data_IF_044931609032
#
_entry.id   IF_044931609032
#
_cell.length_a   1.000
_cell.length_b   1.000
_cell.length_c   1.000
_cell.angle_alpha   90.00
_cell.angle_beta   90.00
_cell.angle_gamma   90.00
#
_symmetry.space_group_name_H-M   'P 1'
#
loop_
_entity.id
_entity.type
_entity.pdbx_description
1 polymer ?
#
# COMPACT_ATOMS: atom_id res chain seq x y z
N UNK A 1 -18.16 6.01 -4.24
CA UNK A 1 -18.41 7.18 -2.82
C UNK A 1 -19.16 8.45 -3.06
N UNK A 2 -20.67 8.45 -2.40
CA UNK A 2 -21.36 9.37 -2.83
C UNK A 2 -21.64 10.36 -0.97
N UNK A 3 -21.61 11.39 -1.04
CA UNK A 3 -21.90 12.08 0.14
C UNK A 3 -23.29 12.35 0.19
N UNK A 4 -23.89 12.08 1.58
CA UNK A 4 -24.94 12.19 1.85
C UNK A 4 -25.53 13.45 2.80
N UNK A 5 -24.27 13.51 3.67
CA UNK A 5 -24.51 14.77 4.90
C UNK A 5 -23.20 15.22 5.32
N UNK A 6 -22.46 16.69 5.61
CA UNK A 6 -21.17 17.00 6.40
C UNK A 6 -22.43 18.39 7.19
N UNK A 7 -21.30 17.80 8.67
CA UNK A 7 -21.54 18.60 9.75
C UNK A 7 -19.99 19.26 10.22
N UNK A 8 -20.35 20.50 10.28
CA UNK A 8 -19.13 21.22 10.99
C UNK A 8 -19.41 22.64 11.62
N UNK A 9 -18.55 22.63 12.27
CA UNK A 9 -18.31 23.32 13.54
C UNK A 9 -16.72 24.17 13.86
N UNK A 10 -16.67 25.47 14.30
CA UNK A 10 -15.49 25.88 14.74
C UNK A 10 -14.07 25.75 13.00
N UNK A 11 -14.79 25.62 11.63
CA UNK A 11 -13.66 25.47 10.94
C UNK A 11 -13.73 26.78 9.78
N UNK A 12 -12.58 27.42 10.06
CA UNK A 12 -12.44 28.59 8.95
C UNK A 12 -13.51 29.48 9.34
N UNK A 13 -14.40 29.75 8.02
CA UNK A 13 -15.59 31.17 8.15
C UNK A 13 -16.79 30.49 9.72
N UNK A 14 -16.78 29.12 9.14
CA UNK A 14 -17.93 28.48 10.31
C UNK A 14 -18.09 28.53 11.88
N UNK A 15 -18.04 29.51 12.51
CA UNK A 15 -18.15 29.52 14.01
C UNK A 15 -19.20 28.15 14.93
N UNK A 16 -20.45 28.29 14.21
CA UNK A 16 -21.69 27.66 14.28
C UNK A 16 -21.71 26.56 13.98
N UNK A 17 -22.96 25.85 14.20
CA UNK A 17 -22.63 24.21 13.21
C UNK A 17 -23.07 24.75 12.40
N UNK A 18 -22.97 24.13 11.17
CA UNK A 18 -23.89 23.95 9.27
C UNK A 18 -23.69 22.76 9.19
N UNK A 19 -24.80 22.58 8.89
CA UNK A 19 -25.44 21.50 8.01
C UNK A 19 -26.01 21.24 6.77
N UNK A 20 -25.12 20.30 5.74
CA UNK A 20 -25.03 20.13 4.28
C UNK A 20 -25.02 19.34 3.68
N UNK A 21 -26.97 19.26 3.76
CA UNK A 21 -27.62 17.65 2.77
C UNK A 21 -26.95 17.91 1.53
N UNK A 22 -26.38 16.60 1.08
CA UNK A 22 -26.02 16.46 -0.29
C UNK A 22 -26.85 15.52 -0.98
N UNK A 23 -27.64 14.87 -0.35
CA UNK A 23 -28.72 13.92 -1.08
C UNK A 23 -29.93 14.83 -1.57
N UNK A 24 -30.23 15.86 -0.66
CA UNK A 24 -31.56 16.76 -1.56
C UNK A 24 -30.93 17.65 -2.63
N UNK A 25 -29.20 17.94 -2.75
CA UNK A 25 -28.56 18.61 -3.12
C UNK A 25 -28.16 18.11 -4.53
N UNK A 26 -27.75 16.70 -4.72
CA UNK A 26 -27.47 15.86 -5.72
C UNK A 26 -28.36 15.18 -6.38
N UNK A 27 -29.66 15.60 -6.31
CA UNK A 27 -30.99 14.84 -6.74
C UNK A 27 -30.32 15.11 -8.20
N UNK A 28 -30.30 16.43 -9.03
CA UNK A 28 -30.12 16.48 -9.81
C UNK A 28 -28.78 15.86 -10.82
N UNK A 29 -27.86 15.75 -10.15
CA UNK A 29 -25.95 14.79 -10.40
C UNK A 29 -25.39 16.04 -10.52
N UNK A 30 -25.64 17.20 -10.58
CA UNK A 30 -24.82 18.32 -10.09
C UNK A 30 -25.50 19.56 -9.47
N UNK A 31 -24.55 19.80 -8.73
CA UNK A 31 -24.90 21.71 -7.81
C UNK A 31 -23.99 22.66 -7.70
N UNK A 32 -24.20 23.60 -7.38
CA UNK A 32 -23.02 24.40 -7.32
C UNK A 32 -23.41 25.41 -6.24
N UNK A 33 -21.73 25.94 -5.43
CA UNK A 33 -21.89 26.92 -4.28
C UNK A 33 -21.14 27.97 -4.69
N UNK A 34 -22.29 28.90 -4.52
CA UNK A 34 -21.89 30.38 -4.51
C UNK A 34 -22.17 31.41 -3.46
N UNK A 35 -21.26 32.41 -3.28
CA UNK A 35 -21.02 33.56 -2.49
C UNK A 35 -19.80 33.73 -2.90
N UNK A 36 -19.53 34.86 -1.63
CA UNK A 36 -18.19 35.67 -2.16
C UNK A 36 -16.75 35.43 -1.22
N UNK A 37 -15.90 35.55 -2.17
CA UNK A 37 -14.63 35.15 -1.40
C UNK A 37 -14.80 35.46 -0.12
N UNK A 38 -14.43 34.76 0.71
CA UNK A 38 -13.50 34.46 2.46
C UNK A 38 -15.00 33.58 2.99
N UNK A 39 -16.25 33.62 2.09
CA UNK A 39 -17.65 33.13 2.56
C UNK A 39 -17.45 31.37 2.79
N UNK A 40 -16.71 30.67 2.80
CA UNK A 40 -16.13 29.33 3.20
C UNK A 40 -16.36 28.35 1.76
N UNK A 41 -16.61 28.49 0.90
CA UNK A 41 -16.80 27.64 -0.19
C UNK A 41 -16.10 26.35 0.05
N UNK A 42 -14.50 26.97 0.04
CA UNK A 42 -13.94 26.04 0.24
C UNK A 42 -13.80 25.02 1.12
N UNK A 43 -14.22 25.56 2.57
CA UNK A 43 -14.38 25.22 3.82
C UNK A 43 -14.79 23.63 3.70
N UNK A 44 -15.85 23.87 2.90
CA UNK A 44 -16.74 22.73 2.51
C UNK A 44 -16.06 21.61 2.34
N UNK A 45 -15.05 21.63 1.37
CA UNK A 45 -14.20 20.52 0.88
C UNK A 45 -13.10 20.07 1.79
N UNK A 46 -12.77 20.97 2.41
CA UNK A 46 -11.77 21.63 3.27
C UNK A 46 -12.21 20.27 4.77
N UNK A 47 -13.22 20.50 5.18
CA UNK A 47 -14.31 19.83 6.33
C UNK A 47 -14.63 18.19 5.63
N UNK A 48 -14.61 18.26 4.46
CA UNK A 48 -14.76 16.67 4.26
C UNK A 48 -12.92 15.85 4.48
N UNK A 49 -12.40 16.15 3.73
CA UNK A 49 -10.95 16.08 3.54
C UNK A 49 -10.90 16.02 4.99
N UNK A 50 -10.70 16.39 6.00
CA UNK A 50 -10.75 16.55 7.42
C UNK A 50 -11.01 15.11 8.32
N UNK A 51 -12.21 15.27 7.76
CA UNK A 51 -13.20 14.16 8.22
C UNK A 51 -12.31 12.87 8.03
N UNK A 52 -12.12 12.40 6.88
CA UNK A 52 -11.80 11.41 6.09
C UNK A 52 -10.08 11.07 6.74
N UNK A 53 -9.46 11.66 6.31
CA UNK A 53 -8.16 11.63 6.62
C UNK A 53 -7.22 12.65 7.60
N UNK A 54 -8.01 13.93 8.30
CA UNK A 54 -7.38 14.88 9.08
C UNK A 54 -6.46 15.39 8.30
N UNK A 55 -6.24 15.88 7.47
CA UNK A 55 -5.53 16.38 6.54
C UNK A 55 -6.49 17.41 5.47
N UNK A 56 -5.79 18.90 5.46
CA UNK A 56 -5.78 19.93 4.41
C UNK A 56 -5.72 19.70 3.17
N UNK A 57 -6.43 20.00 1.97
CA UNK A 57 -5.71 20.26 0.82
C UNK A 57 -4.80 21.18 0.70
N UNK A 58 -4.85 22.39 1.45
CA UNK A 58 -3.79 23.35 1.30
C UNK A 58 -2.57 23.28 2.78
N UNK A 59 -1.53 23.72 2.66
CA UNK A 59 -0.63 23.30 3.78
C UNK A 59 -1.03 24.62 4.75
N UNK A 60 -2.02 24.58 5.27
CA UNK A 60 -2.42 25.48 6.38
C UNK A 60 -2.60 24.81 7.46
N UNK A 61 -1.75 25.39 8.60
CA UNK A 61 -1.89 24.46 9.71
C UNK A 61 -2.43 24.80 10.75
N UNK A 62 -3.60 26.29 10.26
CA UNK A 62 -4.42 26.47 11.32
C UNK A 62 -5.79 26.64 10.15
N UNK A 63 -6.79 25.86 10.50
CA UNK A 63 -8.30 25.92 10.02
C UNK A 63 -8.87 26.07 11.02
N UNK A 64 -9.02 26.27 12.45
CA UNK A 64 -9.90 26.29 13.44
C UNK A 64 -10.05 27.69 13.54
N UNK A 65 -11.43 28.17 13.38
CA UNK A 65 -11.95 29.09 13.58
C UNK A 65 -10.78 30.48 14.53
N UNK A 66 -10.85 31.63 14.50
CA UNK A 66 -9.57 32.23 15.50
C UNK A 66 -10.50 32.73 16.85
N UNK A 67 -11.94 32.55 17.32
CA UNK A 67 -12.64 32.61 17.98
C UNK A 67 -12.93 31.25 18.73
N UNK A 68 -12.55 29.86 18.25
CA UNK A 68 -12.88 28.76 18.73
C UNK A 68 -11.77 28.06 19.31
N UNK A 69 -12.05 27.34 20.14
CA UNK A 69 -10.90 26.27 20.82
C UNK A 69 -10.78 25.24 19.91
N UNK A 70 -12.31 24.77 19.83
CA UNK A 70 -12.34 23.29 19.23
C UNK A 70 -12.97 23.34 17.59
N UNK A 71 -12.53 22.71 16.88
CA UNK A 71 -13.23 22.13 15.83
C UNK A 71 -13.92 20.88 15.89
N UNK A 72 -15.18 20.18 15.08
CA UNK A 72 -15.55 19.20 14.71
C UNK A 72 -16.15 19.25 13.14
N UNK A 73 -15.79 17.79 12.72
CA UNK A 73 -16.49 17.70 11.65
C UNK A 73 -17.18 16.16 11.82
N UNK A 74 -18.15 15.98 10.96
CA UNK A 74 -19.06 14.57 10.72
C UNK A 74 -19.16 14.42 9.23
N UNK A 75 -19.06 13.20 8.66
CA UNK A 75 -19.16 13.01 7.54
C UNK A 75 -19.76 12.01 7.26
N UNK A 76 -21.18 12.12 6.55
CA UNK A 76 -22.10 10.59 6.13
C UNK A 76 -21.46 10.48 4.72
N UNK A 77 -21.52 9.57 4.28
CA UNK A 77 -21.59 9.13 2.79
C UNK A 77 -21.57 7.83 2.70
N UNK A 78 -22.30 7.07 1.76
CA UNK A 78 -22.18 5.87 1.29
C UNK A 78 -21.20 5.14 -0.04
N UNK A 79 -20.97 4.18 0.01
CA UNK A 79 -19.88 3.16 -0.55
C UNK A 79 -20.70 1.85 -1.27
N UNK A 80 -21.18 1.49 -2.69
CA UNK A 80 -22.22 1.07 -3.51
C UNK A 80 -20.84 -0.12 -3.68
N UNK A 81 -20.94 -0.97 -3.30
CA UNK A 81 -20.04 -2.38 -4.09
C UNK A 81 -21.38 -3.73 -4.60
N UNK A 82 -21.44 -4.34 -3.60
CA UNK A 82 -22.65 -5.50 -4.42
C UNK A 82 -23.94 -5.06 -3.26
N UNK A 83 -23.60 -4.34 -1.88
CA UNK A 83 -25.10 -3.50 -1.33
C UNK A 83 -23.82 -2.61 -1.16
N UNK A 84 -25.13 -1.23 -1.01
CA UNK A 84 -24.85 0.35 -0.41
C UNK A 84 -24.62 -0.10 1.21
N UNK A 85 -23.68 0.60 1.61
CA UNK A 85 -23.56 1.01 2.90
C UNK A 85 -23.05 2.56 3.53
N UNK A 86 -23.63 3.04 4.54
CA UNK A 86 -23.28 4.08 4.85
C UNK A 86 -22.35 4.14 6.26
N UNK A 87 -21.74 4.93 6.01
CA UNK A 87 -20.58 5.18 7.00
C UNK A 87 -20.60 6.77 7.07
N UNK A 88 -20.36 6.34 8.66
CA UNK A 88 -19.65 8.13 9.37
C UNK A 88 -18.37 8.49 10.10
N UNK A 89 -17.91 9.39 9.70
CA UNK A 89 -16.23 9.52 9.89
C UNK A 89 -16.90 11.00 10.78
N UNK A 90 -16.19 10.90 11.90
CA UNK A 90 -16.02 12.10 13.30
C UNK A 90 -14.97 12.25 13.24
N UNK A 91 -14.86 13.59 13.86
CA UNK A 91 -13.34 13.58 14.14
C UNK A 91 -13.13 15.68 15.14
N UNK A 92 -12.82 15.27 16.17
CA UNK A 92 -12.58 16.92 16.59
C UNK A 92 -11.11 16.84 17.04
N UNK A 93 -11.01 18.45 16.60
CA UNK A 93 -9.57 18.88 16.35
C UNK A 93 -9.30 20.02 17.55
N UNK A 94 -8.60 20.33 18.19
CA UNK A 94 -8.09 21.42 19.05
C UNK A 94 -6.50 22.01 18.89
N UNK A 95 -6.66 23.28 19.24
CA UNK A 95 -4.93 23.99 19.22
C UNK A 95 -4.56 23.01 20.90
N UNK A 96 -3.22 22.68 20.45
CA UNK A 96 -2.61 22.10 21.50
C UNK A 96 -1.25 23.23 21.58
N UNK A 97 -0.86 24.00 23.03
CA UNK A 97 0.26 25.16 22.86
C UNK A 97 1.22 24.42 23.53
N UNK A 98 2.01 24.20 22.60
CA UNK A 98 3.44 23.83 23.34
C UNK A 98 4.34 25.10 23.09
N UNK A 99 5.85 24.75 23.92
CA UNK A 99 6.84 26.24 24.20
C UNK A 99 6.89 26.99 23.23
N UNK A 100 6.74 26.25 22.03
CA UNK A 100 7.24 27.04 20.74
C UNK A 100 6.22 27.29 19.96
N UNK A 101 5.11 26.93 19.54
CA UNK A 101 4.17 27.36 18.24
C UNK A 101 2.75 26.39 19.30
N UNK A 102 1.81 26.90 18.57
CA UNK A 102 0.40 26.55 18.89
C UNK A 102 -0.05 25.37 17.30
N UNK A 103 -0.23 24.57 17.96
CA UNK A 103 -0.18 23.32 16.28
C UNK A 103 -1.96 22.70 16.93
N UNK A 104 -2.21 22.57 15.52
CA UNK A 104 -3.48 21.69 15.70
C UNK A 104 -3.51 20.37 15.67
N UNK A 105 -4.28 19.68 16.72
CA UNK A 105 -4.10 18.41 16.95
C UNK A 105 -5.57 17.53 16.70
N UNK A 106 -5.96 16.41 15.97
CA UNK A 106 -7.25 15.90 15.89
C UNK A 106 -6.72 14.98 17.13
N UNK A 107 -7.79 15.08 18.06
CA UNK A 107 -8.24 14.86 19.52
C UNK A 107 -8.81 13.54 19.73
N UNK A 108 -9.58 13.62 18.94
CA UNK A 108 -10.92 12.19 18.59
C UNK A 108 -11.09 12.00 17.15
N UNK A 109 -11.55 10.59 17.01
CA UNK A 109 -11.77 9.83 15.79
C UNK A 109 -12.93 9.01 15.83
N UNK A 110 -14.10 8.53 14.96
CA UNK A 110 -14.74 7.75 15.04
C UNK A 110 -15.14 7.31 13.68
N UNK A 111 -15.37 6.48 13.32
CA UNK A 111 -15.99 5.62 11.87
C UNK A 111 -16.81 4.63 12.35
N UNK A 112 -18.46 4.99 12.13
CA UNK A 112 -19.40 3.68 12.23
C UNK A 112 -20.14 3.48 10.93
N UNK A 113 -20.41 2.17 10.85
CA UNK A 113 -20.88 1.79 9.45
C UNK A 113 -21.97 1.51 10.08
N UNK A 114 -23.09 1.96 9.10
CA UNK A 114 -24.56 2.05 9.19
C UNK A 114 -24.96 0.89 8.28
N UNK A 115 -25.59 -0.67 9.08
CA UNK A 115 -26.24 -1.36 8.23
C UNK A 115 -27.78 -1.41 8.54
N UNK A 116 -28.88 -1.11 7.77
CA UNK A 116 -30.30 -0.83 8.31
C UNK A 116 -29.98 -0.22 9.84
N UNK A 117 -30.87 -0.82 11.07
CA UNK A 117 -30.30 -0.26 12.33
C UNK A 117 -29.85 -0.67 12.89
N UNK A 118 -28.69 -1.09 12.12
CA UNK A 118 -27.55 -1.38 12.90
C UNK A 118 -26.02 -0.45 12.86
N UNK A 119 -25.98 -0.34 14.31
CA UNK A 119 -24.83 0.71 14.33
C UNK A 119 -23.24 -0.42 14.60
N UNK A 120 -21.97 -0.05 13.82
CA UNK A 120 -20.91 -0.48 13.86
C UNK A 120 -19.70 0.14 14.05
N UNK A 121 -18.97 -0.35 15.30
CA UNK A 121 -17.65 1.19 15.36
C UNK A 121 -17.09 0.62 14.68
N UNK A 122 -16.41 0.69 13.28
CA UNK A 122 -14.74 0.41 13.04
C UNK A 122 -13.84 1.09 12.94
N UNK A 123 -13.65 1.93 14.06
CA UNK A 123 -12.93 2.73 14.58
C UNK A 123 -12.56 3.54 15.43
N UNK A 124 -12.06 3.97 16.58
CA UNK A 124 -12.36 4.81 17.43
C UNK A 124 -11.62 6.01 17.54
N UNK A 125 -10.08 5.57 17.32
CA UNK A 125 -8.32 6.16 17.50
C UNK A 125 -8.30 6.70 16.23
N UNK A 126 -7.88 8.50 16.15
CA UNK A 126 -7.61 9.17 14.97
C UNK A 126 -7.17 8.38 14.04
N UNK A 127 -5.91 7.95 14.15
CA UNK A 127 -5.08 7.25 13.07
C UNK A 127 -5.84 5.58 12.26
N UNK A 128 -6.53 5.09 13.57
CA UNK A 128 -7.33 3.81 12.71
C UNK A 128 -8.43 4.28 11.89
N UNK A 129 -9.21 5.42 12.32
CA UNK A 129 -10.39 5.85 11.42
C UNK A 129 -9.22 6.65 10.12
N UNK A 130 -8.25 6.93 9.65
CA UNK A 130 -7.60 7.33 8.36
C UNK A 130 -7.24 5.92 7.84
N UNK A 131 -6.63 4.90 8.42
CA UNK A 131 -6.11 3.59 7.94
C UNK A 131 -7.44 2.92 7.14
N UNK A 132 -8.74 2.95 8.11
CA UNK A 132 -10.11 2.54 7.38
C UNK A 132 -10.47 3.07 6.46
N UNK A 133 -10.55 4.86 6.26
CA UNK A 133 -11.09 5.46 5.23
C UNK A 133 -10.24 4.82 4.30
N UNK A 134 -8.61 5.01 4.33
CA UNK A 134 -7.57 4.82 2.91
C UNK A 134 -8.52 3.08 2.98
N UNK A 135 -8.91 2.43 3.72
CA UNK A 135 -8.75 1.00 2.73
C UNK A 135 -10.29 0.66 2.70
N UNK A 136 -11.26 1.34 2.72
CA UNK A 136 -12.86 1.53 2.46
C UNK A 136 -13.04 2.31 1.17
N UNK A 137 -12.11 3.47 1.09
CA UNK A 137 -12.15 3.87 -0.28
C UNK A 137 -11.08 3.58 -1.19
N UNK A 138 -9.96 2.95 -0.91
CA UNK A 138 -8.85 3.13 -1.71
C UNK A 138 -8.18 3.83 -2.19
N UNK A 139 -8.24 5.08 -1.48
CA UNK A 139 -7.24 6.28 -1.63
C UNK A 139 -6.61 6.87 -0.88
N UNK A 140 -5.39 7.12 -1.16
CA UNK A 140 -4.58 7.85 -0.17
C UNK A 140 -5.50 9.37 0.18
N UNK A 141 -5.31 10.08 1.14
CA UNK A 141 -5.19 11.56 1.52
C UNK A 141 -4.67 12.52 0.02
N UNK A 142 -3.52 12.19 -0.25
CA UNK A 142 -2.80 13.11 -1.66
C UNK A 142 -3.86 12.72 -3.07
N UNK A 143 -3.80 10.82 -3.01
CA UNK A 143 -5.03 10.70 -4.26
C UNK A 143 -6.20 11.10 -4.62
N UNK A 144 -7.13 11.61 -3.16
CA UNK A 144 -8.11 11.71 -2.87
C UNK A 144 -8.18 13.43 -3.39
N UNK A 145 -7.22 14.11 -3.09
CA UNK A 145 -7.44 15.61 -3.22
C UNK A 145 -6.75 15.83 -4.96
N UNK A 146 -6.33 14.93 -4.90
CA UNK A 146 -5.69 15.41 -6.75
C UNK A 146 -6.86 14.67 -7.76
N UNK A 147 -7.91 13.90 -7.17
CA UNK A 147 -8.55 13.01 -8.32
C UNK A 147 -10.49 13.18 -7.88
N UNK A 148 -10.10 13.59 -6.43
CA UNK A 148 -12.37 13.79 -6.20
C UNK A 148 -12.54 15.23 -5.57
N UNK A 149 -11.68 15.71 -4.71
CA UNK A 149 -11.83 17.23 -4.55
C UNK A 149 -10.85 18.00 -5.45
N UNK A 150 -10.28 18.25 -5.86
CA UNK A 150 -9.75 18.92 -7.01
C UNK A 150 -9.60 20.96 -6.66
N UNK A 151 -8.83 20.23 -5.27
CA UNK A 151 -8.56 21.74 -5.26
C UNK A 151 -7.97 23.17 -6.18
N UNK A 152 -8.38 24.44 -6.19
CA UNK A 152 -7.62 25.59 -7.05
C UNK A 152 -6.54 25.34 -7.37
N UNK A 153 -5.74 25.24 -8.11
CA UNK A 153 -4.56 24.86 -8.64
C UNK A 153 -3.96 23.35 -8.69
N UNK A 154 -4.66 22.89 -7.92
CA UNK A 154 -3.88 21.38 -7.70
C UNK A 154 -4.13 20.13 -9.15
N UNK A 155 -5.30 20.71 -10.44
CA UNK A 155 -5.86 19.45 -11.30
C UNK A 155 -4.16 19.76 -12.12
N UNK A 156 -4.06 20.92 -12.33
CA UNK A 156 -2.42 20.97 -13.12
C UNK A 156 -1.31 20.17 -12.72
N UNK A 157 -1.18 19.97 -10.91
CA UNK A 157 -0.34 19.15 -10.74
C UNK A 157 0.03 17.85 -11.28
N UNK A 158 -1.95 16.84 -11.18
CA UNK A 158 -2.05 15.45 -11.69
C UNK A 158 -1.48 15.78 -13.27
N UNK A 159 -1.58 16.72 -14.03
CA UNK A 159 -0.98 16.48 -15.27
C UNK A 159 0.83 16.70 -15.58
N UNK A 160 0.96 17.28 -14.52
CA UNK A 160 2.52 17.70 -14.33
C UNK A 160 2.99 16.20 -13.26
N UNK A 161 2.55 14.99 -13.52
CA UNK A 161 3.06 14.34 -12.43
C UNK A 161 3.71 13.22 -13.81
N UNK A 162 4.89 12.50 -13.07
CA UNK A 162 5.94 11.77 -13.88
C UNK A 162 4.72 10.41 -14.20
N UNK A 163 4.95 9.85 -15.66
CA UNK A 163 4.76 8.75 -15.82
C UNK A 163 4.22 7.76 -15.14
N UNK A 164 5.42 7.70 -13.97
CA UNK A 164 5.26 6.34 -13.21
C UNK A 164 4.38 6.51 -12.07
N UNK A 165 4.03 7.82 -11.71
CA UNK A 165 3.25 8.21 -10.55
C UNK A 165 2.08 8.06 -10.84
N UNK A 166 1.52 8.73 -12.23
CA UNK A 166 0.49 9.05 -12.62
C UNK A 166 0.07 7.24 -12.95
N UNK A 167 0.55 6.43 -13.32
CA UNK A 167 0.07 5.16 -13.13
C UNK A 167 0.18 4.36 -11.92
N UNK A 168 0.91 4.78 -11.27
CA UNK A 168 0.30 3.87 -9.43
C UNK A 168 -0.99 4.96 -9.14
N UNK A 169 -1.47 6.27 -9.36
CA UNK A 169 -2.59 6.62 -8.76
C UNK A 169 -3.64 5.76 -9.70
N UNK A 170 -3.38 5.84 -11.11
CA UNK A 170 -4.80 5.32 -11.73
C UNK A 170 -4.92 3.79 -11.44
N UNK A 171 -3.86 2.71 -11.27
CA UNK A 171 -3.99 1.72 -10.64
C UNK A 171 -4.61 1.77 -9.27
N UNK A 172 -4.48 2.64 -7.97
CA UNK A 172 -5.33 2.74 -7.15
C UNK A 172 -6.86 2.97 -7.50
N UNK A 173 -6.56 4.37 -8.20
CA UNK A 173 -8.17 4.16 -7.93
C UNK A 173 -9.22 3.69 -9.28
N UNK A 174 -8.54 2.67 -9.88
CA UNK A 174 -9.47 1.40 -10.71
C UNK A 174 -9.14 0.02 -9.82
N UNK A 175 -8.40 0.26 -8.66
CA UNK A 175 -8.28 -1.05 -7.64
C UNK A 175 -7.28 -2.22 -8.47
N UNK A 176 -6.64 -1.69 -9.58
CA UNK A 176 -5.58 -2.41 -10.31
C UNK A 176 -3.82 -3.13 -9.51
N UNK A 177 -4.33 -2.66 -8.42
CA UNK A 177 -3.15 -3.16 -7.78
C UNK A 177 -2.37 -4.39 -7.69
N UNK A 178 -3.51 -5.96 -8.32
CA UNK A 178 -3.37 -7.17 -7.99
C UNK A 178 -2.23 -7.19 -9.80
N UNK A 179 -3.03 -6.74 -10.73
CA UNK A 179 -2.39 -6.39 -12.03
C UNK A 179 -0.80 -5.74 -12.15
N UNK A 180 -0.75 -4.82 -11.15
CA UNK A 180 0.45 -3.77 -11.36
C UNK A 180 1.87 -4.54 -9.90
N UNK A 181 1.41 -3.78 -9.19
CA UNK A 181 2.79 -3.85 -8.03
C UNK A 181 2.54 -5.30 -7.77
N UNK A 182 1.62 -5.87 -7.27
CA UNK A 182 1.70 -7.06 -6.55
C UNK A 182 1.62 -8.21 -7.34
N UNK A 183 1.33 -7.88 -8.98
CA UNK A 183 1.75 -9.20 -9.69
C UNK A 183 3.70 -9.00 -10.40
N UNK A 184 4.02 -7.76 -10.27
CA UNK A 184 5.33 -8.12 -10.48
C UNK A 184 6.35 -8.29 -9.31
N UNK A 185 5.53 -7.60 -8.20
CA UNK A 185 6.26 -8.04 -7.15
C UNK A 185 6.50 -10.28 -6.93
N UNK A 186 5.19 -10.66 -7.26
CA UNK A 186 4.86 -12.01 -7.71
C UNK A 186 5.89 -12.53 -8.25
N UNK A 187 6.40 -12.36 -9.94
CA UNK A 187 6.70 -12.46 -10.16
C UNK A 187 8.31 -12.60 -10.22
N UNK A 188 8.80 -11.06 -9.63
CA UNK A 188 10.23 -11.08 -9.38
C UNK A 188 10.67 -12.37 -8.20
N UNK A 189 9.89 -12.81 -7.28
CA UNK A 189 10.07 -13.17 -6.70
C UNK A 189 10.38 -14.72 -7.11
N UNK A 190 9.15 -15.50 -7.84
CA UNK A 190 9.29 -16.50 -8.95
C UNK A 190 10.54 -16.42 -9.59
N UNK A 191 11.10 -15.62 -9.91
CA UNK A 191 11.98 -15.69 -11.00
C UNK A 191 13.41 -15.76 -10.28
N UNK A 192 13.60 -15.18 -8.97
CA UNK A 192 14.43 -15.35 -8.56
C UNK A 192 14.79 -16.81 -7.45
N UNK A 193 13.34 -17.35 -7.16
CA UNK A 193 13.37 -18.63 -6.99
C UNK A 193 14.37 -19.56 -7.88
N UNK A 194 13.58 -19.33 -9.12
CA UNK A 194 13.76 -20.03 -10.35
C UNK A 194 15.38 -19.75 -10.61
N UNK A 195 16.04 -17.96 -10.80
CA UNK A 195 17.52 -18.40 -10.49
C UNK A 195 18.16 -19.23 -9.87
N UNK A 196 17.92 -19.22 -8.15
CA UNK A 196 18.68 -19.78 -7.43
C UNK A 196 18.63 -21.32 -7.56
N UNK A 197 17.46 -22.15 -7.81
CA UNK A 197 17.37 -23.38 -8.52
C UNK A 197 18.60 -23.37 -9.48
N UNK A 198 18.21 -22.99 -10.60
CA UNK A 198 19.15 -22.81 -11.53
C UNK A 198 20.62 -22.71 -11.45
N UNK A 199 21.09 -21.74 -10.42
CA UNK A 199 22.50 -22.01 -10.10
C UNK A 199 23.10 -23.07 -9.29
N UNK A 200 22.32 -23.74 -8.46
CA UNK A 200 22.69 -24.98 -7.70
C UNK A 200 22.32 -25.91 -8.55
N UNK A 201 21.96 -26.22 -9.42
CA UNK A 201 22.02 -27.17 -10.74
C UNK A 201 22.55 -27.13 -11.68
N UNK A 202 22.98 -25.78 -11.87
CA UNK A 202 24.57 -25.56 -12.74
C UNK A 202 25.56 -25.60 -11.79
N UNK A 203 25.69 -25.50 -10.54
CA UNK A 203 26.94 -25.85 -9.53
C UNK A 203 27.02 -27.13 -9.49
N UNK A 204 26.32 -28.44 -9.30
CA UNK A 204 25.70 -29.62 -9.35
C UNK A 204 26.49 -30.36 -10.87
N UNK A 205 26.23 -29.70 -12.05
CA UNK A 205 26.72 -30.06 -13.09
C UNK A 205 27.92 -30.26 -13.29
N UNK A 206 28.61 -29.21 -12.67
CA UNK A 206 30.26 -28.70 -13.08
C UNK A 206 30.68 -29.72 -12.09
N UNK A 207 30.27 -30.51 -11.05
CA UNK A 207 31.13 -31.44 -10.36
C UNK A 207 30.73 -32.24 -11.62
N UNK A 208 30.15 -32.70 -11.95
CA UNK A 208 29.96 -33.74 -12.99
C UNK A 208 30.94 -33.97 -14.79
N UNK A 209 31.39 -32.87 -14.50
CA UNK A 209 31.61 -32.17 -16.20
C UNK A 209 32.98 -33.25 -16.11
N UNK A 210 33.94 -33.56 -15.42
CA UNK A 210 34.90 -34.52 -15.55
C UNK A 210 34.39 -36.39 -15.55
N UNK A 211 33.40 -36.06 -15.59
CA UNK A 211 32.67 -37.59 -15.61
C UNK A 211 32.53 -38.20 -17.39
N UNK A 212 33.14 -38.31 -18.05
CA UNK A 212 33.28 -38.85 -19.46
C UNK A 212 32.92 -40.21 -19.14
N UNK A 213 32.56 -40.61 -20.24
CA UNK A 213 32.10 -41.94 -20.51
C UNK A 213 33.41 -42.73 -20.68
N UNK A 214 34.97 -42.08 -21.22
CA UNK A 214 36.10 -42.59 -21.35
C UNK A 214 36.67 -42.69 -19.82
N UNK A 215 36.46 -41.88 -19.09
CA UNK A 215 37.27 -41.82 -17.55
C UNK A 215 35.82 -43.02 -16.55
N UNK A 216 34.57 -43.34 -16.91
CA UNK A 216 34.11 -43.96 -16.54
C UNK A 216 34.57 -45.90 -16.77
N UNK A 217 34.95 -45.86 -18.32
CA UNK A 217 34.84 -47.01 -18.82
C UNK A 217 36.82 -47.39 -17.70
N UNK A 218 37.53 -46.16 -17.88
CA UNK A 218 38.69 -46.28 -17.13
C UNK A 218 38.59 -46.91 -15.66
N UNK A 219 37.86 -45.99 -14.85
CA UNK A 219 37.78 -46.89 -13.53
C UNK A 219 36.89 -47.88 -13.40
N UNK A 220 36.27 -47.89 -14.67
CA UNK A 220 35.53 -49.90 -14.17
C UNK A 220 37.00 -51.15 -14.78
N UNK A 221 37.73 -50.85 -15.89
CA UNK A 221 38.90 -51.35 -15.71
C UNK A 221 39.80 -51.43 -15.15
N UNK A 222 39.90 -50.26 -14.19
CA UNK A 222 40.62 -50.13 -12.72
C UNK A 222 40.42 -50.83 -11.46
N UNK A 223 39.08 -51.08 -11.44
CA UNK A 223 38.20 -51.44 -10.59
C UNK A 223 38.21 -53.00 -10.94
N UNK A 224 38.04 -53.51 -11.65
CA UNK A 224 38.44 -55.15 -12.49
C UNK A 224 39.66 -55.34 -12.31
N UNK A 225 40.78 -54.88 -12.68
CA UNK A 225 41.86 -55.34 -12.14
C UNK A 225 42.15 -55.04 -10.38
N UNK A 226 42.07 -54.31 -9.93
CA UNK A 226 42.08 -54.29 -8.61
C UNK A 226 41.15 -55.69 -7.68
N UNK A 227 40.08 -56.08 -8.71
CA UNK A 227 38.85 -56.81 -7.97
C UNK A 227 40.08 -58.28 -8.18
N UNK A 228 40.63 -58.36 -9.64
CA UNK A 228 41.26 -59.57 -9.85
C UNK A 228 43.14 -59.98 -9.11
N UNK A 229 43.45 -58.30 -8.63
CA UNK A 229 44.58 -58.79 -7.79
C UNK A 229 44.13 -58.91 -6.20
N UNK A 230 42.59 -58.70 -5.99
CA UNK A 230 42.45 -59.25 -4.53
C UNK A 230 41.81 -60.61 -4.61
N UNK A 231 41.86 -61.10 -5.74
CA UNK A 231 41.14 -62.13 -5.32
C UNK A 231 42.35 -63.49 -6.13
N UNK A 232 43.56 -62.94 -6.53
CA UNK A 232 45.01 -63.63 -6.25
C UNK A 232 45.89 -63.68 -5.58
N UNK A 233 45.53 -62.43 -4.55
CA UNK A 233 46.35 -61.74 -3.32
C UNK A 233 45.57 -62.91 -2.15
N UNK A 234 44.41 -63.54 -2.55
CA UNK A 234 44.21 -64.56 -1.79
C UNK A 234 44.09 -66.07 -1.93
N UNK A 235 44.73 -66.24 -2.67
CA UNK A 235 45.02 -67.40 -3.49
C UNK A 235 46.80 -68.14 -3.10
N UNK A 236 47.30 -66.75 -2.64
CA UNK A 236 48.87 -66.64 -2.13
C UNK A 236 49.73 -66.74 -3.62
N UNK A 237 49.22 -65.87 -4.62
CA UNK A 237 49.62 -65.48 -5.57
C UNK A 237 50.68 -64.29 -5.48
N UNK A 238 51.75 -64.21 -5.40
CA UNK A 238 52.71 -62.96 -5.27
C UNK A 238 52.60 -61.74 -6.64
N UNK A 239 51.35 -60.63 -6.42
CA UNK A 239 51.42 -60.05 -7.46
C UNK A 239 52.38 -58.84 -6.99
N UNK A 240 53.86 -58.44 -7.97
CA UNK A 240 54.31 -57.44 -8.08
C UNK A 240 54.05 -55.92 -7.69
N UNK A 241 53.52 -55.19 -7.55
CA UNK A 241 53.31 -53.37 -7.33
C UNK A 241 54.54 -53.26 -8.13
N UNK A 242 54.48 -52.82 -9.60
CA UNK A 242 55.09 -52.41 -10.13
C UNK A 242 55.03 -50.38 -9.46
N UNK A 243 56.15 -49.93 -8.69
CA UNK A 243 55.99 -48.18 -8.19
C UNK A 243 56.00 -47.46 -9.30
N UNK A 244 54.35 -46.76 -9.70
CA UNK A 244 54.42 -45.56 -10.02
C UNK A 244 54.60 -44.30 -9.12
N UNK A 245 56.14 -44.14 -8.69
CA UNK A 245 56.56 -42.99 -8.69
C UNK A 245 56.30 -42.10 -9.34
N UNK A 246 55.94 -41.12 -8.73
CA UNK A 246 56.22 -39.25 -9.52
C UNK A 246 55.25 -39.08 -10.74
N UNK A 247 54.63 -38.24 -10.70
CA UNK A 247 54.49 -36.46 -10.94
C UNK A 247 53.63 -35.83 -10.11
N UNK A 248 53.22 -35.23 -9.23
CA UNK A 248 52.82 -33.48 -9.27
C UNK A 248 53.67 -32.90 -10.09
N UNK A 249 53.05 -31.93 -11.19
CA UNK A 249 53.03 -30.73 -10.17
C UNK A 249 51.45 -29.58 -9.58
#
# INVERSE_FOLDING_TARGET
MRPLQLKLTGINSYREEQIIDFETLTSQGLFGIFGPTGSGKSSILDAMTLALYAKLPRDTKNFINTNEKKATVSFLFSITTDKTRKYLAERSFRYHTGNSASTVRNTTGRLILYEGDTETVLADKPTEVTNECIRLLGLTSEDFMRTVVLPQGQFSEFLRLKNKERRVMLQRIFHLEKYGIELTGKIARARQKQDLLLSTLSGEKKGYEDISSQKLSSLKKEKKENTKCLFLNRRGDMCYYGNAENELP
#
